data_IF_635585438998
#
_entry.id   IF_635585438998
#
_cell.length_a   1.000
_cell.length_b   1.000
_cell.length_c   1.000
_cell.angle_alpha   90.00
_cell.angle_beta   90.00
_cell.angle_gamma   90.00
#
_symmetry.space_group_name_H-M   'P 1'
#
loop_
_entity.id
_entity.type
_entity.pdbx_description
1 polymer ?
#
# COMPACT_ATOMS: atom_id res chain seq x y z
N UNK A 1 -2.07 11.02 -12.76
CA UNK A 1 -1.03 11.95 -12.00
C UNK A 1 -1.79 11.69 -10.68
N UNK A 2 -0.86 11.37 -9.65
CA UNK A 2 -1.18 11.09 -8.25
C UNK A 2 -0.45 12.36 -7.60
N UNK A 3 -0.74 13.32 -6.84
CA UNK A 3 -0.01 14.50 -5.99
C UNK A 3 -0.64 14.08 -4.56
N UNK A 4 0.54 13.79 -3.51
CA UNK A 4 0.33 13.33 -2.32
C UNK A 4 1.31 14.50 -1.57
N UNK A 5 0.59 15.55 -0.63
CA UNK A 5 1.65 16.29 -0.41
C UNK A 5 2.57 17.12 -1.00
N UNK A 6 3.96 16.59 -0.60
CA UNK A 6 5.35 16.92 -1.44
C UNK A 6 5.33 16.51 -2.95
N UNK A 7 4.62 15.37 -2.95
CA UNK A 7 5.31 14.18 -4.27
C UNK A 7 4.50 14.19 -5.17
N UNK A 8 4.91 15.06 -6.74
CA UNK A 8 4.04 14.45 -7.97
C UNK A 8 4.58 13.03 -8.53
N UNK A 9 3.57 12.36 -9.06
CA UNK A 9 4.25 11.56 -9.56
C UNK A 9 3.09 11.49 -10.61
N UNK A 10 3.78 11.78 -12.13
CA UNK A 10 3.30 12.04 -13.27
C UNK A 10 3.70 10.10 -13.75
N UNK A 11 2.42 9.74 -14.39
CA UNK A 11 2.76 8.52 -15.24
C UNK A 11 2.07 8.34 -16.52
N UNK A 12 2.19 8.04 -17.91
CA UNK A 12 1.68 8.17 -19.23
C UNK A 12 1.67 7.00 -19.77
N UNK A 13 1.39 6.17 -21.04
CA UNK A 13 1.36 4.89 -21.54
C UNK A 13 2.90 4.98 -22.29
N UNK A 14 2.64 6.42 -23.51
CA UNK A 14 3.57 7.04 -23.97
C UNK A 14 4.85 8.25 -23.42
N UNK A 15 6.21 8.17 -24.10
CA UNK A 15 6.73 9.03 -24.17
C UNK A 15 6.57 10.16 -24.01
N UNK A 16 5.93 10.30 -25.54
CA UNK A 16 5.30 11.67 -26.12
C UNK A 16 4.47 12.48 -25.32
N UNK A 17 3.84 11.85 -24.89
CA UNK A 17 2.43 12.10 -23.49
C UNK A 17 3.49 12.23 -22.39
N UNK A 18 4.09 11.33 -21.83
CA UNK A 18 5.27 11.66 -20.51
C UNK A 18 5.85 13.26 -20.72
N UNK A 19 6.55 13.48 -21.85
CA UNK A 19 6.98 14.75 -22.24
C UNK A 19 6.21 15.81 -21.84
N UNK A 20 5.03 15.86 -22.27
CA UNK A 20 3.55 16.57 -22.21
C UNK A 20 3.54 16.90 -21.27
N UNK A 21 3.20 16.06 -20.31
CA UNK A 21 2.75 15.90 -18.96
C UNK A 21 3.56 16.78 -17.90
N UNK A 22 4.76 16.54 -18.14
CA UNK A 22 5.81 17.04 -17.60
C UNK A 22 5.74 18.23 -17.60
N UNK A 23 6.26 19.08 -18.99
CA UNK A 23 5.86 20.27 -19.24
C UNK A 23 4.33 21.01 -18.77
N UNK A 24 3.50 20.45 -18.64
CA UNK A 24 2.44 20.80 -17.94
C UNK A 24 2.35 21.11 -16.68
N UNK A 25 2.97 19.83 -16.12
CA UNK A 25 3.38 20.06 -14.50
C UNK A 25 4.35 21.01 -14.00
N UNK A 26 5.34 21.76 -14.42
CA UNK A 26 6.42 22.21 -14.87
C UNK A 26 6.48 23.76 -14.96
N UNK A 27 4.90 24.16 -15.86
CA UNK A 27 4.74 25.41 -16.46
C UNK A 27 3.59 25.78 -15.64
N UNK A 28 3.28 24.93 -14.72
CA UNK A 28 1.77 25.47 -13.87
C UNK A 28 3.01 25.74 -12.35
N UNK A 29 4.23 24.86 -11.58
CA UNK A 29 4.95 24.95 -10.70
C UNK A 29 5.50 26.61 -10.86
N UNK A 30 6.00 27.16 -12.15
CA UNK A 30 6.50 28.45 -12.18
C UNK A 30 5.99 29.58 -11.54
N UNK A 31 4.39 29.80 -11.85
CA UNK A 31 4.03 30.78 -11.62
C UNK A 31 3.71 30.93 -9.88
N UNK A 32 3.54 29.94 -9.36
CA UNK A 32 3.03 29.88 -7.99
C UNK A 32 4.50 29.84 -7.33
N UNK A 33 5.95 30.02 -8.01
CA UNK A 33 7.02 30.29 -7.43
C UNK A 33 7.24 28.37 -6.09
N UNK A 34 6.90 27.69 -6.92
CA UNK A 34 7.41 26.35 -6.54
C UNK A 34 8.45 25.31 -6.73
N UNK A 35 9.28 25.25 -5.65
CA UNK A 35 10.99 25.07 -5.95
C UNK A 35 11.11 23.06 -6.00
N UNK A 36 11.27 22.80 -6.97
CA UNK A 36 11.34 21.37 -7.34
C UNK A 36 12.80 20.83 -7.06
N UNK A 37 13.55 20.32 -6.17
CA UNK A 37 14.55 19.67 -5.92
C UNK A 37 15.23 18.51 -6.74
N UNK A 38 15.39 19.14 -7.93
CA UNK A 38 15.93 18.14 -9.17
C UNK A 38 17.02 17.31 -8.85
N UNK A 39 17.47 17.00 -7.87
CA UNK A 39 18.51 16.33 -6.95
C UNK A 39 17.50 14.81 -6.75
N UNK A 40 15.87 15.50 -6.00
CA UNK A 40 15.18 14.12 -5.59
C UNK A 40 14.20 14.01 -6.51
N UNK A 41 14.07 14.56 -7.79
CA UNK A 41 13.39 13.87 -9.23
C UNK A 41 13.91 12.91 -9.60
N UNK A 42 13.14 11.43 -10.26
CA UNK A 42 12.83 10.68 -10.85
C UNK A 42 12.57 10.80 -12.01
N UNK A 43 12.93 10.85 -13.48
CA UNK A 43 12.75 11.34 -14.73
C UNK A 43 12.46 10.11 -15.62
N UNK A 44 11.61 9.77 -16.43
CA UNK A 44 11.76 8.71 -17.43
C UNK A 44 11.69 7.52 -17.11
N UNK A 45 11.36 6.94 -15.65
CA UNK A 45 11.77 5.80 -15.27
C UNK A 45 10.37 4.41 -15.66
N UNK A 46 10.73 3.35 -16.23
CA UNK A 46 9.79 2.54 -15.97
C UNK A 46 9.05 2.21 -14.54
N UNK A 47 10.11 2.39 -13.86
CA UNK A 47 9.60 2.20 -12.40
C UNK A 47 9.85 2.76 -11.45
N UNK A 48 9.33 3.41 -10.39
CA UNK A 48 9.26 4.60 -9.18
C UNK A 48 9.35 3.74 -7.80
N UNK A 49 9.98 4.20 -6.62
CA UNK A 49 10.08 4.19 -5.51
C UNK A 49 9.29 5.68 -5.16
N UNK A 50 8.06 5.33 -4.34
CA UNK A 50 6.92 6.42 -4.24
C UNK A 50 5.59 5.88 -3.20
N UNK A 51 6.31 6.71 -2.42
CA UNK A 51 5.26 6.20 -1.19
C UNK A 51 5.65 5.28 0.00
N UNK A 52 6.26 4.54 0.01
CA UNK A 52 6.93 3.49 0.15
C UNK A 52 6.29 1.99 -0.71
N UNK A 53 5.90 2.45 -2.40
CA UNK A 53 5.58 1.71 -2.61
C UNK A 53 6.56 1.34 -3.99
N UNK A 54 6.84 0.41 -4.57
CA UNK A 54 7.19 0.06 -6.02
C UNK A 54 6.10 0.17 -7.53
N UNK A 55 5.83 1.20 -8.13
CA UNK A 55 5.44 1.46 -9.07
C UNK A 55 5.65 1.09 -10.72
N UNK A 56 5.02 0.22 -10.66
CA UNK A 56 5.56 -0.35 -12.52
C UNK A 56 4.36 -0.90 -12.99
N UNK A 57 4.41 0.37 -13.92
CA UNK A 57 2.79 1.13 -15.15
C UNK A 57 1.69 0.93 -14.23
N UNK A 58 1.01 -0.10 -14.73
CA UNK A 58 -0.15 -0.12 -13.63
C UNK A 58 -0.47 -1.19 -12.40
N UNK A 59 1.07 -1.35 -12.12
CA UNK A 59 1.26 -1.99 -10.66
C UNK A 59 1.78 -1.10 -9.56
N UNK A 60 1.29 -2.21 -8.37
CA UNK A 60 1.61 -1.11 -7.20
C UNK A 60 2.10 -2.47 -6.39
N UNK A 61 3.55 -2.58 -6.34
CA UNK A 61 3.84 -3.14 -4.92
C UNK A 61 4.51 -2.53 -3.90
N UNK A 62 4.68 -3.49 -2.95
CA UNK A 62 5.29 -2.72 -1.88
C UNK A 62 6.88 -2.73 -1.87
N UNK A 63 7.11 -1.77 -1.28
CA UNK A 63 8.45 -1.80 -1.40
C UNK A 63 8.98 -2.58 -0.37
N UNK A 64 9.78 -3.44 -0.76
CA UNK A 64 10.60 -4.69 0.37
C UNK A 64 11.79 -3.96 1.09
N UNK A 65 12.55 -3.01 0.65
CA UNK A 65 13.12 -2.13 1.80
C UNK A 65 12.65 -1.72 2.87
N UNK A 66 11.47 -1.13 2.98
CA UNK A 66 10.64 -0.41 3.76
C UNK A 66 9.84 -1.78 4.75
N UNK A 67 10.06 -2.55 4.19
CA UNK A 67 8.77 -3.99 5.09
C UNK A 67 10.15 -4.80 5.80
N UNK A 68 11.71 -4.36 4.63
CA UNK A 68 12.73 -5.81 5.47
C UNK A 68 13.14 -4.67 7.22
N UNK A 69 12.73 -3.84 7.38
CA UNK A 69 12.99 -3.13 8.43
C UNK A 69 12.43 -3.48 9.38
N UNK A 70 11.10 -4.24 9.23
CA UNK A 70 9.98 -4.40 10.02
C UNK A 70 9.99 -5.89 9.98
N UNK A 71 11.01 -6.78 9.12
CA UNK A 71 10.74 -8.10 9.23
C UNK A 71 11.94 -8.51 10.05
N UNK A 72 13.24 -7.65 10.06
CA UNK A 72 14.15 -7.97 11.26
C UNK A 72 14.01 -7.55 12.68
N UNK A 73 12.72 -6.70 12.98
CA UNK A 73 12.37 -5.99 14.60
C UNK A 73 11.89 -7.61 14.93
N UNK A 74 12.57 -7.65 16.52
CA UNK A 74 12.19 -8.53 17.75
C UNK A 74 10.68 -8.39 17.93
N UNK A 75 10.17 -9.41 18.47
CA UNK A 75 8.57 -9.32 18.81
C UNK A 75 8.23 -7.88 20.09
N UNK A 76 7.46 -7.20 19.64
CA UNK A 76 6.71 -5.98 20.63
C UNK A 76 7.36 -6.60 21.87
N UNK A 77 7.67 -5.97 22.53
CA UNK A 77 7.82 -5.93 24.57
C UNK A 77 7.01 -5.30 25.10
N UNK A 78 6.35 -4.13 25.10
CA UNK A 78 5.18 -3.17 25.08
C UNK A 78 4.12 -2.91 24.05
N UNK A 79 2.92 -2.05 24.91
CA UNK A 79 2.01 -1.98 24.08
C UNK A 79 2.15 -0.94 23.08
N UNK A 80 3.21 0.31 23.40
CA UNK A 80 3.81 0.92 22.60
C UNK A 80 4.71 1.02 21.42
N UNK A 81 5.36 -0.17 21.29
CA UNK A 81 5.93 -0.90 20.09
C UNK A 81 5.09 -2.09 19.50
N UNK A 82 3.86 -2.62 20.24
CA UNK A 82 2.80 -3.12 19.43
C UNK A 82 1.96 -2.18 18.49
N UNK A 83 1.32 -0.72 19.17
CA UNK A 83 0.55 -0.21 18.28
C UNK A 83 1.71 0.42 16.80
N UNK A 84 2.61 1.02 17.39
CA UNK A 84 3.84 1.51 16.25
C UNK A 84 4.12 0.02 15.02
N UNK A 85 4.14 -0.97 15.48
CA UNK A 85 4.00 -1.80 14.29
C UNK A 85 2.59 -2.42 13.59
N UNK A 86 1.11 -1.89 14.45
CA UNK A 86 0.20 -2.24 14.36
C UNK A 86 -0.32 -0.81 12.91
N UNK A 87 0.29 0.02 13.17
CA UNK A 87 0.31 1.65 12.14
C UNK A 87 1.42 0.98 11.24
N UNK A 88 1.96 0.56 11.10
CA UNK A 88 2.94 0.05 9.96
C UNK A 88 2.06 -0.95 9.46
N UNK A 89 1.47 -1.72 9.72
CA UNK A 89 0.86 -3.16 9.28
C UNK A 89 -0.29 -2.50 8.55
N UNK A 90 -0.99 -1.59 9.14
CA UNK A 90 -1.93 -0.90 8.71
C UNK A 90 -2.20 -0.61 7.51
N UNK A 91 -0.87 0.22 7.19
CA UNK A 91 -0.53 1.34 6.41
C UNK A 91 -0.62 0.35 4.67
N UNK A 92 0.05 -1.12 4.69
CA UNK A 92 0.07 -1.75 3.71
C UNK A 92 -1.23 -3.03 3.52
N UNK A 93 -2.77 -2.66 5.03
CA UNK A 93 -3.16 -4.06 4.91
C UNK A 93 -4.13 -3.64 3.76
N UNK A 94 -4.12 -3.65 2.54
CA UNK A 94 -4.99 -3.44 1.29
C UNK A 94 -4.11 -5.08 0.31
N UNK A 95 -2.55 -5.25 0.69
CA UNK A 95 -1.93 -5.89 0.59
C UNK A 95 -2.26 -7.36 1.50
N UNK A 96 -2.99 -7.49 2.25
CA UNK A 96 -2.62 -8.67 4.01
C UNK A 96 -4.30 -9.06 3.52
N UNK A 97 -4.78 -10.17 2.70
CA UNK A 97 -5.88 -10.66 3.36
C UNK A 97 -6.41 -10.71 4.47
N UNK A 98 -7.78 -10.79 4.65
CA UNK A 98 -8.23 -10.40 6.12
C UNK A 98 -7.23 -10.25 7.50
N UNK A 99 -6.80 -8.90 6.82
CA UNK A 99 -6.27 -8.17 8.30
C UNK A 99 -6.96 -8.18 9.54
N UNK A 100 -8.23 -7.55 9.59
CA UNK A 100 -8.69 -7.48 10.53
C UNK A 100 -8.73 -8.75 11.53
N UNK A 101 -9.07 -9.71 10.76
CA UNK A 101 -8.73 -10.88 11.49
C UNK A 101 -8.02 -11.30 12.31
N UNK A 102 -6.89 -11.02 11.74
CA UNK A 102 -5.62 -11.59 11.95
C UNK A 102 -5.25 -10.90 13.12
N UNK A 103 -5.32 -9.31 12.76
CA UNK A 103 -4.78 -8.83 13.92
C UNK A 103 -6.06 -8.40 15.27
N UNK A 104 -7.01 -8.88 14.91
CA UNK A 104 -7.97 -9.32 16.23
C UNK A 104 -7.68 -8.92 17.63
N UNK A 105 -6.52 -10.12 17.75
CA UNK A 105 -6.56 -10.36 19.15
C UNK A 105 -5.02 -9.72 19.40
N UNK A 106 -4.61 -8.90 18.66
CA UNK A 106 -3.23 -7.93 18.85
C UNK A 106 -4.22 -6.56 18.83
N UNK A 107 -4.94 -5.98 18.38
CA UNK A 107 -6.11 -5.04 18.60
C UNK A 107 -6.89 -4.68 20.21
N UNK A 108 -6.79 -6.07 20.69
CA UNK A 108 -7.47 -6.60 21.73
C UNK A 108 -6.20 -5.82 22.95
N UNK A 109 -5.21 -6.61 22.88
CA UNK A 109 -3.93 -6.58 23.73
C UNK A 109 -3.46 -4.97 23.46
N UNK A 110 -3.97 -4.02 22.52
CA UNK A 110 -3.85 -3.03 22.75
C UNK A 110 -4.71 -2.30 23.21
N UNK A 111 -5.86 -2.40 23.54
CA UNK A 111 -6.96 -1.66 24.43
C UNK A 111 -6.50 -1.55 26.10
N UNK A 112 -7.17 -0.33 26.09
CA UNK A 112 -7.37 0.26 27.67
C UNK A 112 -7.81 -1.02 28.87
N UNK A 113 -7.08 -1.40 29.71
CA UNK A 113 -7.26 -2.51 30.89
C UNK A 113 -6.68 -3.74 30.81
N UNK A 114 -6.34 -4.49 29.31
CA UNK A 114 -5.44 -5.42 29.33
C UNK A 114 -3.72 -5.54 29.97
N UNK A 115 -3.15 -6.42 30.15
CA UNK A 115 -2.32 -7.03 30.25
C UNK A 115 -1.60 -6.89 29.09
N UNK A 116 -0.05 -6.28 29.42
CA UNK A 116 0.39 -7.01 28.23
C UNK A 116 1.27 -8.27 28.43
N UNK A 117 0.49 -9.24 27.29
CA UNK A 117 0.73 -10.63 27.15
C UNK A 117 1.43 -10.82 25.67
N UNK A 118 2.30 -11.47 25.41
CA UNK A 118 2.62 -12.39 24.18
C UNK A 118 1.95 -13.51 24.33
N UNK A 119 0.43 -14.19 24.28
CA UNK A 119 0.06 -15.85 24.31
C UNK A 119 0.50 -15.81 22.59
N UNK A 120 1.10 -17.45 22.30
CA UNK A 120 0.50 -18.17 21.09
C UNK A 120 -0.22 -17.24 20.01
N UNK A 121 -1.43 -17.24 20.55
CA UNK A 121 -2.39 -16.26 19.13
C UNK A 121 -1.75 -15.65 18.78
N UNK A 122 -1.20 -14.50 19.63
CA UNK A 122 -0.64 -13.18 19.36
C UNK A 122 0.73 -13.25 18.53
N UNK A 123 1.34 -14.49 19.21
CA UNK A 123 2.95 -14.46 18.39
C UNK A 123 2.55 -14.94 17.03
N UNK A 124 1.39 -15.95 16.64
CA UNK A 124 1.51 -16.45 15.14
C UNK A 124 0.56 -15.54 14.27
N UNK A 125 -0.15 -14.65 14.87
CA UNK A 125 -0.97 -13.73 14.48
C UNK A 125 0.27 -12.43 14.15
N UNK A 126 1.54 -12.48 14.73
CA UNK A 126 2.70 -11.23 14.25
C UNK A 126 3.26 -11.82 13.56
N UNK A 127 3.60 -12.77 13.34
CA UNK A 127 4.56 -13.20 12.58
C UNK A 127 3.68 -14.27 10.94
N UNK A 128 1.93 -14.28 11.19
CA UNK A 128 1.50 -14.26 10.06
C UNK A 128 1.62 -12.83 9.07
N UNK A 129 1.13 -11.74 9.76
CA UNK A 129 1.11 -10.39 9.35
C UNK A 129 2.81 -9.87 8.37
N UNK A 130 3.92 -10.80 9.23
CA UNK A 130 5.51 -10.37 8.14
C UNK A 130 5.12 -11.56 7.38
N UNK A 131 4.66 -12.49 7.74
CA UNK A 131 4.58 -13.53 6.34
C UNK A 131 3.85 -12.68 4.83
N UNK A 132 2.91 -12.37 5.36
CA UNK A 132 1.65 -11.68 4.59
C UNK A 132 2.69 -10.77 3.83
N UNK A 133 2.94 -9.34 4.97
CA UNK A 133 3.75 -8.73 3.77
C UNK A 133 5.20 -8.23 3.18
N UNK A 134 5.48 -9.63 2.84
CA UNK A 134 6.65 -10.70 2.33
C UNK A 134 6.49 -11.16 1.50
N UNK A 135 5.13 -11.88 1.04
CA UNK A 135 4.92 -12.20 -0.01
C UNK A 135 3.29 -11.76 -0.58
N UNK A 136 2.88 -10.21 -0.29
CA UNK A 136 1.61 -9.51 -0.55
C UNK A 136 2.12 -9.09 -2.41
N UNK A 137 0.50 -9.37 -2.61
CA UNK A 137 0.77 -9.36 -4.09
C UNK A 137 0.45 -8.21 -4.69
N UNK A 138 0.76 -8.13 -5.66
CA UNK A 138 0.98 -6.40 -6.45
C UNK A 138 -0.26 -6.29 -6.65
N UNK A 139 -0.92 -4.83 -6.42
CA UNK A 139 -2.29 -4.26 -6.40
C UNK A 139 -2.24 -3.73 -8.08
N UNK A 140 -3.24 -3.59 -8.49
CA UNK A 140 -3.32 -3.15 -9.90
C UNK A 140 -3.68 -1.49 -9.27
N UNK A 141 -3.47 -0.86 -10.06
CA UNK A 141 -4.43 0.88 -9.73
C UNK A 141 -5.46 0.95 -10.27
N UNK A 142 -6.83 1.58 -9.72
CA UNK A 142 -7.84 1.96 -10.19
C UNK A 142 -7.86 2.32 -11.47
N UNK A 143 -8.57 2.17 -12.48
CA UNK A 143 -9.39 3.12 -13.61
C UNK A 143 -10.21 3.23 -13.33
N UNK A 144 -10.98 4.76 -12.93
CA UNK A 144 -11.93 5.20 -13.43
C UNK A 144 -13.03 4.93 -14.25
N UNK A 145 -12.89 4.68 -15.43
CA UNK A 145 -13.27 4.56 -16.36
C UNK A 145 -13.46 3.63 -16.61
N UNK A 146 -13.39 2.72 -15.80
CA UNK A 146 -13.99 0.73 -16.08
C UNK A 146 -14.76 0.46 -15.02
N UNK A 147 -15.68 -0.41 -15.18
CA UNK A 147 -16.81 -0.77 -13.93
C UNK A 147 -15.17 -1.79 -12.86
N UNK A 148 -15.83 -1.43 -11.37
CA UNK A 148 -15.58 -2.02 -10.31
C UNK A 148 -16.15 -3.26 -9.94
N UNK A 149 -15.66 -4.21 -9.66
CA UNK A 149 -16.48 -5.33 -8.54
C UNK A 149 -16.07 -5.43 -7.20
N UNK A 150 -16.92 -5.43 -6.57
CA UNK A 150 -17.18 -5.43 -5.06
C UNK A 150 -17.22 -6.85 -4.91
N UNK A 151 -16.38 -7.44 -4.15
CA UNK A 151 -16.58 -9.01 -3.45
C UNK A 151 -16.75 -9.02 -1.97
N UNK A 152 -18.05 -9.07 -1.38
CA UNK A 152 -18.50 -8.97 0.03
C UNK A 152 -18.42 -10.33 0.34
N UNK A 153 -17.45 -10.48 1.84
CA UNK A 153 -17.99 -11.76 2.13
C UNK A 153 -18.55 -11.06 3.92
N UNK A 154 -19.57 -11.45 4.62
CA UNK A 154 -20.43 -11.72 5.59
C UNK A 154 -20.73 -12.43 6.50
N UNK A 155 -19.86 -12.76 7.73
CA UNK A 155 -20.27 -13.97 8.76
C UNK A 155 -21.14 -12.98 9.67
N UNK A 156 -22.46 -13.42 9.78
CA UNK A 156 -22.93 -12.62 10.95
C UNK A 156 -23.29 -12.92 12.18
N UNK A 157 -21.42 -13.57 12.63
CA UNK A 157 -21.33 -13.41 13.69
C UNK A 157 -19.69 -12.62 13.94
N UNK A 158 -18.69 -12.77 12.67
CA UNK A 158 -17.68 -12.83 12.95
C UNK A 158 -16.54 -11.71 12.17
N UNK A 159 -17.45 -10.72 11.49
CA UNK A 159 -17.40 -10.04 10.76
C UNK A 159 -17.85 -9.69 9.13
N UNK A 160 -17.18 -8.29 8.80
CA UNK A 160 -17.71 -7.93 7.48
C UNK A 160 -16.27 -7.99 6.82
N UNK A 161 -15.96 -8.65 5.55
CA UNK A 161 -15.11 -8.35 4.62
C UNK A 161 -15.37 -7.93 3.29
N UNK A 162 -14.51 -7.41 2.78
CA UNK A 162 -15.01 -6.54 1.20
C UNK A 162 -13.59 -6.65 0.92
N UNK A 163 -13.40 -7.18 -0.57
CA UNK A 163 -12.23 -6.77 -1.64
C UNK A 163 -12.71 -6.09 -2.70
N UNK A 164 -12.36 -5.26 -3.29
CA UNK A 164 -12.97 -4.12 -4.20
C UNK A 164 -11.67 -4.44 -5.50
N UNK A 165 -11.91 -5.58 -6.85
CA UNK A 165 -11.43 -5.63 -8.09
C UNK A 165 -11.68 -4.95 -9.00
N UNK A 166 -10.90 -5.09 -10.26
CA UNK A 166 -11.03 -4.64 -11.29
C UNK A 166 -10.95 -5.42 -12.23
N UNK A 167 -11.04 -5.32 -13.63
CA UNK A 167 -10.83 -5.88 -14.88
C UNK A 167 -10.20 -4.78 -15.61
N UNK A 168 -8.86 -5.03 -15.76
CA UNK A 168 -8.05 -4.25 -16.54
C UNK A 168 -7.43 -4.93 -18.21
N UNK A 169 -6.69 -4.01 -18.75
CA UNK A 169 -5.30 -4.77 -19.86
C UNK A 169 -4.20 -3.86 -19.58
N UNK A 170 -3.29 -5.03 -19.07
CA UNK A 170 -1.66 -4.94 -18.25
C UNK A 170 -1.34 -5.54 -19.31
N UNK A 171 -0.33 -4.76 -19.74
CA UNK A 171 0.89 -5.20 -20.58
C UNK A 171 0.27 -6.26 -21.80
N UNK A 172 -1.06 -6.00 -22.33
CA UNK A 172 -1.99 -6.48 -23.18
C UNK A 172 -2.70 -7.33 -23.04
N UNK A 173 -2.81 -7.85 -21.89
CA UNK A 173 -3.71 -9.05 -21.53
C UNK A 173 -4.76 -8.52 -20.78
N UNK A 174 -5.76 -9.17 -20.59
CA UNK A 174 -7.23 -8.79 -19.50
C UNK A 174 -6.60 -9.69 -18.34
N UNK A 175 -6.82 -8.61 -16.97
CA UNK A 175 -6.66 -9.24 -15.51
C UNK A 175 -7.09 -8.84 -14.77
N UNK A 176 -7.98 -9.44 -13.80
CA UNK A 176 -8.62 -9.00 -12.89
C UNK A 176 -7.80 -8.98 -11.69
N UNK A 177 -7.80 -8.21 -11.08
CA UNK A 177 -6.54 -7.80 -9.70
C UNK A 177 -7.91 -7.06 -8.93
N UNK A 178 -6.68 -6.98 -7.49
CA UNK A 178 -7.34 -6.43 -5.87
C UNK A 178 -6.83 -5.05 -6.40
N UNK A 179 -7.86 -4.08 -6.21
CA UNK A 179 -7.49 -2.99 -6.21
C UNK A 179 -7.27 -2.39 -4.73
N UNK A 180 -8.04 -2.96 -3.70
CA UNK A 180 -8.43 -2.67 -2.43
C UNK A 180 -9.09 -3.70 -1.71
#
# INVERSE_FOLDING_TARGET
MVVYIDDIIIYSETWEDHVHYIERVLSKCTPINLQISLKKCNFGQQELLALGHKVLGLSLAIDHNKVTAVLQKPVPRNIKEMKSFLGFASYYRNHIKCFAHITSSIYKLCSKDVVFEITKERRDAYEKIKYELTNAPVLILPDFELPFKLYIDAACSQGLGAALHQRQIVDGEPREGVIC
#
